data_IF_481223833294
#
_entry.id   IF_481223833294
#
_cell.length_a   1.000
_cell.length_b   1.000
_cell.length_c   1.000
_cell.angle_alpha   90.00
_cell.angle_beta   90.00
_cell.angle_gamma   90.00
#
_symmetry.space_group_name_H-M   'P 1'
#
loop_
_entity.id
_entity.type
_entity.pdbx_description
1 polymer ?
#
# COMPACT_ATOMS: atom_id res chain seq x y z
N UNK A 1 -9.35 -5.79 23.21
CA UNK A 1 -8.17 -5.89 22.05
C UNK A 1 -7.33 -7.00 22.18
N UNK A 2 -6.77 -7.66 22.95
CA UNK A 2 -5.86 -8.78 23.50
C UNK A 2 -5.87 -10.02 23.07
N UNK A 3 -7.62 -10.36 22.24
CA UNK A 3 -8.38 -11.89 22.16
C UNK A 3 -7.52 -12.26 20.96
N UNK A 4 -6.57 -13.61 21.00
CA UNK A 4 -6.31 -13.94 20.52
C UNK A 4 -7.24 -14.92 18.89
N UNK A 5 -8.31 -14.68 18.81
CA UNK A 5 -9.37 -15.21 18.28
C UNK A 5 -9.96 -13.91 17.40
N UNK A 6 -9.90 -13.09 17.55
CA UNK A 6 -10.44 -11.86 16.58
C UNK A 6 -9.30 -11.68 15.17
N UNK A 7 -10.43 -11.43 14.60
CA UNK A 7 -9.59 -11.77 13.35
C UNK A 7 -9.90 -10.05 12.96
N UNK A 8 -8.73 -8.96 12.88
CA UNK A 8 -8.97 -7.55 12.46
C UNK A 8 -8.87 -7.93 11.71
N UNK A 9 -8.02 -8.12 10.76
CA UNK A 9 -7.29 -8.39 9.07
C UNK A 9 -9.20 -8.71 8.48
N UNK A 10 -9.45 -9.39 9.03
CA UNK A 10 -10.87 -10.02 8.09
C UNK A 10 -12.09 -8.96 8.31
N UNK A 11 -11.71 -8.34 9.57
CA UNK A 11 -12.68 -7.04 10.03
C UNK A 11 -12.73 -5.76 8.90
N UNK A 12 -11.58 -5.50 8.95
CA UNK A 12 -11.25 -4.42 8.32
C UNK A 12 -11.62 -4.54 6.60
N UNK A 13 -11.47 -5.76 6.18
CA UNK A 13 -11.68 -6.27 4.62
C UNK A 13 -12.84 -6.23 4.50
N UNK A 14 -14.07 -6.81 5.35
CA UNK A 14 -15.27 -7.10 5.16
C UNK A 14 -15.81 -5.39 5.07
N UNK A 15 -15.55 -4.63 6.04
CA UNK A 15 -15.82 -3.43 6.28
C UNK A 15 -15.38 -2.51 5.12
N UNK A 16 -14.01 -2.72 4.38
CA UNK A 16 -13.94 -1.53 3.19
C UNK A 16 -14.28 -2.30 2.32
N UNK A 17 -14.94 -3.95 2.19
CA UNK A 17 -15.68 -4.07 1.01
C UNK A 17 -17.37 -3.61 0.92
N UNK A 18 -17.39 -3.92 1.73
CA UNK A 18 -18.98 -3.03 2.07
C UNK A 18 -18.82 -1.25 1.59
N UNK A 19 -18.08 -1.15 2.33
CA UNK A 19 -18.23 0.50 1.55
C UNK A 19 -17.83 0.92 0.43
N UNK A 20 -16.95 0.10 0.16
CA UNK A 20 -16.94 0.23 -1.61
C UNK A 20 -17.88 -0.14 -2.52
N UNK A 21 -18.28 -1.28 -2.39
CA UNK A 21 -19.02 -1.60 -3.31
C UNK A 21 -20.83 -1.02 -3.12
N UNK A 22 -21.09 -0.64 -2.03
CA UNK A 22 -22.47 0.04 -1.16
C UNK A 22 -22.26 1.32 -1.51
N UNK A 23 -21.36 2.20 -1.55
CA UNK A 23 -21.02 3.47 -0.97
C UNK A 23 -20.38 4.22 -2.10
N UNK A 24 -19.20 3.79 -3.01
CA UNK A 24 -18.07 3.98 -3.24
C UNK A 24 -18.38 4.09 -4.93
N UNK A 25 -18.24 2.73 -5.29
CA UNK A 25 -18.25 2.21 -6.78
C UNK A 25 -19.54 3.09 -7.85
N UNK A 26 -20.32 2.48 -7.29
CA UNK A 26 -21.50 3.74 -7.89
C UNK A 26 -21.13 5.08 -8.62
N UNK A 27 -20.11 5.73 -7.51
CA UNK A 27 -19.84 7.22 -8.06
C UNK A 27 -18.71 7.45 -8.48
N UNK A 28 -18.28 6.04 -9.24
CA UNK A 28 -16.70 6.07 -9.68
C UNK A 28 -17.43 6.00 -11.18
N UNK A 29 -16.48 7.13 -12.44
CA UNK A 29 -17.13 6.86 -13.47
C UNK A 29 -15.63 6.46 -14.30
N UNK A 30 -16.30 5.73 -15.52
CA UNK A 30 -15.17 5.33 -16.49
C UNK A 30 -14.06 5.81 -16.26
N UNK A 31 -14.10 7.02 -16.33
CA UNK A 31 -12.60 8.17 -16.47
C UNK A 31 -12.05 7.94 -14.88
N UNK A 32 -12.39 7.84 -14.09
CA UNK A 32 -11.77 7.14 -12.84
C UNK A 32 -11.33 5.80 -12.59
N UNK A 33 -10.14 4.96 -12.89
CA UNK A 33 -10.01 3.87 -12.58
C UNK A 33 -9.96 3.51 -11.28
N UNK A 34 -10.21 2.45 -11.05
CA UNK A 34 -10.23 1.98 -9.71
C UNK A 34 -9.00 1.09 -9.77
N UNK A 35 -8.43 1.21 -8.30
CA UNK A 35 -6.95 0.55 -8.08
C UNK A 35 -6.59 0.13 -6.57
N UNK A 36 -6.36 -1.01 -6.47
CA UNK A 36 -5.37 -1.18 -5.24
C UNK A 36 -4.17 -0.92 -5.27
N UNK A 37 -3.75 -0.11 -4.04
CA UNK A 37 -2.86 0.76 -3.46
C UNK A 37 -1.72 0.18 -2.38
N UNK A 38 -1.06 -0.50 -2.81
CA UNK A 38 -0.05 -0.85 -1.15
C UNK A 38 1.31 0.34 -1.14
N UNK A 39 1.61 0.59 0.19
CA UNK A 39 3.00 1.26 0.36
C UNK A 39 3.03 0.43 2.10
N UNK A 40 4.36 1.13 2.97
CA UNK A 40 4.60 0.42 4.26
C UNK A 40 4.76 1.68 5.03
N UNK A 41 4.93 2.19 5.77
CA UNK A 41 5.22 3.01 6.62
C UNK A 41 5.47 2.80 7.69
N UNK A 42 7.17 3.68 7.98
CA UNK A 42 7.43 3.38 9.55
C UNK A 42 6.75 3.51 10.68
N UNK A 43 6.43 2.64 11.43
CA UNK A 43 5.80 2.44 12.74
C UNK A 43 6.84 2.33 13.69
N UNK A 44 7.62 3.32 14.19
CA UNK A 44 8.85 3.70 15.49
C UNK A 44 8.03 3.56 16.68
N UNK A 45 8.63 2.82 17.70
CA UNK A 45 8.73 2.22 18.82
C UNK A 45 9.56 2.54 20.13
N UNK A 46 9.54 3.48 20.52
CA UNK A 46 10.05 4.43 21.79
C UNK A 46 9.90 3.00 22.95
N UNK A 47 9.72 1.75 23.29
CA UNK A 47 9.26 0.89 24.06
C UNK A 47 9.47 -0.29 23.70
N UNK A 48 10.46 -0.06 22.91
CA UNK A 48 10.68 -1.55 21.55
C UNK A 48 11.36 -2.65 22.55
N UNK A 49 11.96 -3.02 23.28
CA UNK A 49 12.41 -3.99 23.95
C UNK A 49 11.53 -4.84 25.09
N UNK A 50 10.03 -4.22 25.06
CA UNK A 50 9.07 -4.61 25.78
C UNK A 50 8.27 -4.85 24.27
N UNK A 51 8.32 -4.14 23.30
CA UNK A 51 6.84 -4.34 22.05
C UNK A 51 7.16 -6.25 21.83
N UNK A 52 6.29 -6.28 22.08
CA UNK A 52 6.15 -7.78 20.94
C UNK A 52 6.34 -8.07 20.05
N UNK A 53 7.43 -8.81 18.86
CA UNK A 53 7.92 -8.92 17.93
C UNK A 53 8.97 -7.50 17.07
N UNK A 54 8.61 -6.27 17.81
CA UNK A 54 9.54 -5.41 17.25
C UNK A 54 10.69 -5.34 17.12
N UNK A 55 11.36 -4.91 16.04
CA UNK A 55 12.70 -5.16 15.38
C UNK A 55 13.50 -4.42 14.80
N UNK A 56 14.67 -4.88 14.41
CA UNK A 56 15.43 -3.84 13.61
C UNK A 56 14.90 -2.91 12.15
N UNK A 57 14.26 -2.19 11.65
CA UNK A 57 13.63 -1.86 10.19
C UNK A 57 14.49 -1.27 9.98
N UNK A 58 14.88 -1.26 8.66
CA UNK A 58 15.37 0.07 7.79
C UNK A 58 14.52 1.00 7.17
N UNK A 59 15.02 2.04 7.51
CA UNK A 59 13.94 3.41 7.20
C UNK A 59 14.66 3.87 5.71
N UNK A 60 13.71 3.68 4.92
CA UNK A 60 13.98 4.50 3.39
C UNK A 60 14.06 5.96 3.39
N UNK A 61 13.68 6.58 4.58
CA UNK A 61 13.43 8.05 4.33
C UNK A 61 14.82 8.58 4.79
N UNK A 62 15.19 8.30 6.00
CA UNK A 62 16.43 8.43 7.04
C UNK A 62 17.57 7.52 6.49
N UNK A 63 17.37 7.05 5.79
CA UNK A 63 18.60 5.58 5.31
C UNK A 63 18.87 5.17 6.58
N UNK A 64 18.80 4.55 7.55
CA UNK A 64 19.24 4.09 9.05
C UNK A 64 18.09 2.95 9.39
N UNK A 65 18.98 2.63 10.39
CA UNK A 65 17.93 1.10 10.79
C UNK A 65 16.98 2.22 12.31
N UNK A 66 15.76 1.78 12.12
CA UNK A 66 15.08 2.70 13.36
C UNK A 66 14.36 0.75 13.87
N UNK A 67 14.22 1.46 15.16
CA UNK A 67 13.17 0.41 15.82
C UNK A 67 11.73 0.30 16.09
N UNK A 68 10.96 -0.90 15.88
CA UNK A 68 9.75 -0.89 15.17
C UNK A 68 9.04 -1.73 14.30
N UNK A 69 8.48 -1.52 13.59
CA UNK A 69 8.01 -1.84 12.67
C UNK A 69 7.37 -1.62 11.42
N UNK A 70 7.62 -2.22 9.88
CA UNK A 70 7.15 -1.59 8.82
C UNK A 70 5.60 -2.14 8.63
N UNK A 71 4.67 -0.82 8.56
CA UNK A 71 3.17 -1.39 8.62
C UNK A 71 3.04 -1.62 7.14
N UNK A 72 3.05 -2.59 6.48
CA UNK A 72 2.54 -2.81 5.18
C UNK A 72 1.18 -2.47 5.22
N UNK A 73 0.27 -1.53 4.57
CA UNK A 73 -0.90 -0.96 4.41
C UNK A 73 -0.93 -1.49 2.66
N UNK A 74 -2.41 -2.36 2.69
CA UNK A 74 -3.13 -2.21 1.37
C UNK A 74 -4.24 -1.19 1.65
N UNK A 75 -4.54 -0.70 0.14
CA UNK A 75 -5.90 0.43 0.15
C UNK A 75 -6.65 0.24 -1.31
N UNK A 76 -7.57 0.81 -1.16
CA UNK A 76 -8.40 1.07 -2.32
C UNK A 76 -8.67 2.83 -2.59
N UNK A 77 -8.33 2.95 -3.65
CA UNK A 77 -9.05 4.26 -4.23
C UNK A 77 -9.33 4.30 -5.48
N UNK A 78 -10.28 5.37 -6.17
CA UNK A 78 -10.67 5.90 -7.04
C UNK A 78 -10.09 6.85 -7.59
N UNK A 79 -9.16 7.80 -6.73
CA UNK A 79 -8.59 8.97 -7.21
C UNK A 79 -9.25 10.38 -6.71
N UNK A 80 -10.56 9.98 -5.83
CA UNK A 80 -11.10 10.69 -5.21
C UNK A 80 -11.89 10.46 -3.65
N UNK A 81 -11.36 9.18 -3.00
CA UNK A 81 -11.55 8.48 -1.94
C UNK A 81 -11.04 7.64 -2.14
N UNK A 82 -9.94 7.65 -0.45
CA UNK A 82 -9.48 6.17 -0.64
C UNK A 82 -9.74 5.60 0.97
N UNK A 83 -9.93 4.49 0.77
CA UNK A 83 -10.34 3.27 1.66
C UNK A 83 -8.72 2.14 2.18
N UNK A 84 -8.26 2.30 3.29
CA UNK A 84 -7.45 1.31 3.82
C UNK A 84 -8.23 0.21 3.83
N UNK A 85 -7.54 -1.06 3.61
CA UNK A 85 -8.11 -2.27 3.40
C UNK A 85 -7.53 -3.54 4.53
N UNK A 86 -6.40 -3.56 4.22
CA UNK A 86 -5.49 -4.50 5.31
C UNK A 86 -4.35 -4.29 5.81
N UNK A 87 -3.85 -4.21 7.09
CA UNK A 87 -2.29 -4.24 7.38
C UNK A 87 -2.02 -5.22 7.78
N UNK A 88 -0.56 -5.22 7.77
CA UNK A 88 0.41 -6.16 8.72
C UNK A 88 1.71 -4.95 9.18
N UNK A 89 2.05 -5.33 10.23
CA UNK A 89 3.19 -5.05 11.25
C UNK A 89 4.33 -5.75 10.57
N UNK A 90 5.34 -5.42 10.18
CA UNK A 90 6.62 -6.69 9.57
C UNK A 90 7.49 -6.21 10.75
N UNK A 91 7.86 -7.24 11.04
CA UNK A 91 9.28 -7.49 11.53
C UNK A 91 9.93 -8.11 10.78
N UNK A 92 11.16 -9.01 11.91
CA UNK A 92 12.59 -9.62 10.49
C UNK A 92 11.76 -11.17 10.56
N UNK A 93 12.37 -11.60 9.38
CA UNK A 93 12.31 -12.93 9.43
C UNK A 93 13.65 -13.63 10.05
N UNK A 94 14.54 -12.85 10.20
CA UNK A 94 15.53 -13.45 11.03
C UNK A 94 15.30 -12.62 12.37
N UNK A 95 15.39 -13.81 12.92
CA UNK A 95 15.15 -13.57 14.77
C UNK A 95 16.62 -12.87 15.27
N UNK A 96 17.25 -12.50 14.60
CA UNK A 96 18.74 -11.74 15.59
C UNK A 96 18.50 -10.26 15.70
N UNK A 97 17.21 -9.83 14.10
CA UNK A 97 16.79 -8.72 13.87
C UNK A 97 15.79 -8.39 15.01
N UNK A 98 15.05 -9.48 15.73
CA UNK A 98 13.92 -9.24 16.81
C UNK A 98 14.59 -8.68 18.02
N UNK A 99 14.40 -7.31 18.41
CA UNK A 99 14.66 -6.91 19.58
C UNK A 99 13.85 -6.56 21.05
N UNK A 100 12.58 -7.28 19.99
CA UNK A 100 11.27 -7.06 21.16
C UNK A 100 11.13 -8.36 21.87
N UNK A 101 10.34 -8.25 22.80
CA UNK A 101 9.47 -9.67 23.72
C UNK A 101 9.05 -10.76 22.48
N UNK A 102 8.99 -12.14 22.83
CA UNK A 102 8.27 -12.86 21.62
C UNK A 102 7.54 -14.14 22.70
N UNK A 103 6.31 -14.23 21.93
CA UNK A 103 4.98 -14.66 23.12
C UNK A 103 4.90 -16.32 22.02
N UNK A 104 5.16 -17.35 23.16
CA UNK A 104 4.65 -18.55 22.27
C UNK A 104 2.89 -18.60 22.53
N UNK A 105 2.40 -19.19 21.12
CA UNK A 105 1.08 -18.92 21.16
C UNK A 105 0.69 -20.21 20.35
N UNK A 106 -0.57 -20.63 20.93
CA UNK A 106 -1.21 -21.61 20.09
C UNK A 106 -1.33 -21.47 18.71
N UNK A 107 -0.60 -22.13 17.56
CA UNK A 107 -0.34 -22.09 16.24
C UNK A 107 -1.75 -21.98 15.48
N UNK A 108 -2.99 -22.48 16.30
CA UNK A 108 -4.14 -23.22 15.79
C UNK A 108 -4.84 -21.74 15.86
N UNK A 109 -4.52 -20.46 16.52
CA UNK A 109 -5.01 -19.31 16.60
C UNK A 109 -5.01 -18.30 16.01
N UNK A 110 -5.79 -17.29 15.38
CA UNK A 110 -5.38 -16.25 14.40
C UNK A 110 -4.49 -15.24 15.06
N UNK A 111 -4.27 -15.10 15.45
CA UNK A 111 -2.92 -14.43 17.06
C UNK A 111 -1.58 -15.30 16.45
N UNK A 112 -1.56 -16.25 16.06
CA UNK A 112 -0.48 -17.34 15.58
C UNK A 112 -0.42 -16.99 14.10
N UNK A 113 -1.32 -17.30 13.20
CA UNK A 113 -1.40 -16.69 11.85
C UNK A 113 -0.79 -15.26 11.60
N UNK A 114 -1.30 -14.36 12.09
CA UNK A 114 -0.67 -13.08 12.45
C UNK A 114 0.79 -12.85 12.19
N UNK A 115 1.61 -13.30 13.28
CA UNK A 115 2.27 -13.24 14.02
C UNK A 115 3.24 -14.05 12.24
N UNK A 116 2.98 -14.94 11.84
CA UNK A 116 3.77 -15.94 10.87
C UNK A 116 3.82 -14.92 9.90
N UNK A 117 2.44 -13.81 9.71
CA UNK A 117 2.28 -13.08 8.63
C UNK A 117 3.58 -11.84 8.92
N UNK A 118 3.63 -11.56 10.06
CA UNK A 118 4.74 -10.53 10.96
C UNK A 118 6.03 -10.49 9.87
N UNK A 119 6.65 -11.65 10.20
CA UNK A 119 7.91 -12.28 9.87
C UNK A 119 8.03 -13.31 8.69
N UNK A 120 7.24 -12.78 7.84
CA UNK A 120 7.18 -12.98 6.21
C UNK A 120 7.82 -11.88 5.10
N UNK A 121 8.47 -12.12 4.29
CA UNK A 121 8.58 -10.90 3.32
C UNK A 121 7.81 -10.35 2.85
N UNK A 122 7.56 -8.98 3.25
CA UNK A 122 7.28 -7.85 2.56
C UNK A 122 6.72 -8.08 0.80
N UNK A 123 7.29 -8.77 -0.10
CA UNK A 123 6.45 -9.08 -1.20
C UNK A 123 5.70 -10.22 -1.30
N UNK A 124 5.72 -11.18 0.04
CA UNK A 124 4.84 -12.23 -0.16
C UNK A 124 3.53 -11.94 0.81
N UNK A 125 3.67 -10.61 1.80
CA UNK A 125 2.51 -10.35 2.65
C UNK A 125 2.03 -9.44 1.62
N UNK A 126 2.48 -9.01 1.12
CA UNK A 126 1.11 -8.07 -0.35
C UNK A 126 0.82 -9.17 -1.13
N UNK A 127 1.10 -10.00 -1.78
CA UNK A 127 -0.22 -11.23 -2.32
C UNK A 127 -0.90 -11.70 -0.95
N UNK A 128 -0.68 -12.62 0.58
CA UNK A 128 -1.40 -12.62 1.36
C UNK A 128 -2.37 -11.44 1.07
N UNK A 129 -2.16 -10.39 1.69
CA UNK A 129 -3.16 -8.93 1.88
C UNK A 129 -4.18 -9.03 0.36
N UNK A 130 -3.62 -9.28 -0.46
CA UNK A 130 -4.33 -9.24 -2.16
C UNK A 130 -5.49 -10.12 -1.97
N UNK A 131 -4.98 -11.58 -1.71
CA UNK A 131 -5.90 -12.79 -2.34
C UNK A 131 -6.60 -12.84 -0.75
N UNK A 132 -6.45 -12.27 0.13
CA UNK A 132 -7.77 -12.01 0.90
C UNK A 132 -8.76 -11.18 0.99
N UNK A 133 -8.19 -10.09 0.17
CA UNK A 133 -9.05 -9.01 -0.29
C UNK A 133 -10.37 -9.48 -1.58
N UNK A 134 -9.66 -9.86 -2.25
CA UNK A 134 -10.48 -10.86 -3.99
C UNK A 134 -11.05 -11.78 -3.31
N UNK A 135 -10.68 -12.28 -2.21
CA UNK A 135 -11.38 -13.69 -2.07
C UNK A 135 -12.69 -13.10 -0.77
N UNK A 136 -12.44 -11.87 -0.38
CA UNK A 136 -13.92 -11.30 -0.01
C UNK A 136 -14.81 -10.26 -0.72
N UNK A 137 -14.71 -10.56 -2.38
CA UNK A 137 -15.16 -9.49 -3.08
C UNK A 137 -15.06 -8.37 -3.35
N UNK A 138 -13.51 -7.73 -3.11
CA UNK A 138 -12.97 -6.59 -3.45
C UNK A 138 -12.32 -6.81 -5.10
N UNK A 139 -12.89 -5.81 -5.37
CA UNK A 139 -12.27 -5.73 -7.34
C UNK A 139 -11.81 -4.08 -7.41
N UNK A 140 -10.43 -4.22 -7.91
CA UNK A 140 -9.87 -3.54 -8.83
C UNK A 140 -9.27 -3.37 -10.39
N UNK A 141 -9.23 -2.76 -11.28
CA UNK A 141 -8.55 -2.86 -12.40
C UNK A 141 -7.04 -2.73 -12.05
N UNK A 142 -6.41 -2.22 -11.23
CA UNK A 142 -4.79 -1.97 -11.66
C UNK A 142 -4.74 -2.27 -10.25
N UNK A 143 -3.30 -2.83 -9.93
CA UNK A 143 -2.58 -2.47 -8.46
C UNK A 143 -1.87 -2.02 -8.65
N UNK A 144 -0.85 -0.93 -7.73
CA UNK A 144 0.20 0.00 -7.90
C UNK A 144 0.69 -0.44 -6.66
N UNK A 145 2.08 -0.12 -6.82
CA UNK A 145 3.06 0.21 -5.43
C UNK A 145 4.25 1.05 -6.12
N UNK A 146 5.42 1.14 -4.99
CA UNK A 146 6.41 2.14 -5.26
C UNK A 146 7.68 1.09 -6.08
N UNK A 147 8.55 1.45 -5.53
CA UNK A 147 9.87 0.63 -6.48
C UNK A 147 10.55 -0.53 -5.46
N UNK A 148 9.60 -0.60 -3.94
CA UNK A 148 9.95 -1.83 -3.48
C UNK A 148 9.10 -3.01 -3.26
N UNK A 149 8.05 -3.09 -4.31
CA UNK A 149 7.46 -3.97 -4.04
C UNK A 149 7.26 -4.70 -6.04
N UNK A 150 7.92 -3.36 -7.12
CA UNK A 150 8.12 -3.59 -8.78
C UNK A 150 9.15 -4.50 -9.09
N UNK A 151 9.19 -6.16 -8.44
CA UNK A 151 10.09 -7.17 -8.91
C UNK A 151 9.28 -7.57 -10.31
N UNK A 152 9.94 -8.25 -11.50
CA UNK A 152 9.55 -9.29 -12.40
C UNK A 152 7.75 -10.01 -11.45
N UNK A 153 8.69 -11.11 -10.81
CA UNK A 153 8.38 -11.69 -10.13
C UNK A 153 6.60 -11.80 -9.37
N UNK A 154 6.63 -10.46 -8.78
CA UNK A 154 5.78 -9.77 -8.18
C UNK A 154 4.54 -9.89 -8.82
N UNK A 155 4.95 -8.97 -10.11
CA UNK A 155 4.02 -8.31 -11.24
C UNK A 155 3.66 -9.38 -12.09
N UNK A 156 4.50 -10.81 -12.25
CA UNK A 156 3.48 -12.17 -13.18
C UNK A 156 2.40 -12.18 -11.70
N UNK A 157 2.62 -12.25 -10.58
CA UNK A 157 1.79 -12.92 -9.75
C UNK A 157 0.95 -12.46 -9.48
N UNK A 158 0.88 -10.61 -9.69
CA UNK A 158 -0.71 -10.39 -10.06
C UNK A 158 -1.47 -10.23 -10.79
N UNK A 159 -0.31 -10.39 -12.15
CA UNK A 159 -1.16 -10.75 -13.54
C UNK A 159 -2.02 -11.96 -13.84
N UNK A 160 -1.47 -12.89 -12.86
CA UNK A 160 -2.02 -13.93 -12.89
C UNK A 160 -3.04 -14.14 -12.40
N UNK A 161 -3.60 -13.50 -11.35
CA UNK A 161 -4.76 -12.87 -10.39
C UNK A 161 -5.77 -12.03 -11.20
N UNK A 162 -5.34 -11.89 -12.04
CA UNK A 162 -6.77 -10.71 -13.50
C UNK A 162 -6.43 -9.46 -12.94
N UNK A 163 -5.07 -9.28 -12.29
CA UNK A 163 -5.10 -7.85 -12.24
C UNK A 163 -4.50 -6.82 -13.08
N UNK A 164 -4.21 -5.96 -13.48
CA UNK A 164 -3.08 -5.46 -14.16
C UNK A 164 -2.46 -4.35 -12.98
N UNK A 165 -1.26 -4.12 -13.54
CA UNK A 165 0.12 -3.61 -12.37
C UNK A 165 0.89 -2.39 -13.64
N UNK A 166 0.24 -1.33 -12.39
CA UNK A 166 0.80 0.10 -13.00
C UNK A 166 2.04 0.51 -11.44
N UNK A 167 3.58 0.34 -11.79
CA UNK A 167 4.42 0.36 -10.93
C UNK A 167 5.94 1.16 -11.23
N UNK A 168 6.19 1.84 -10.27
CA UNK A 168 7.60 2.58 -10.38
C UNK A 168 8.67 1.71 -10.60
N UNK A 169 9.55 1.52 -11.61
CA UNK A 169 10.93 0.08 -12.00
C UNK A 169 11.74 0.77 -11.19
N UNK A 170 12.51 -0.32 -10.32
CA UNK A 170 13.70 -0.34 -9.62
C UNK A 170 14.62 0.48 -10.64
N UNK A 171 15.59 1.18 -10.46
CA UNK A 171 16.97 0.90 -12.03
C UNK A 171 17.93 0.45 -11.21
N UNK A 172 17.51 -1.24 -10.71
CA UNK A 172 18.63 -1.90 -10.34
C UNK A 172 19.08 -2.95 -11.74
N UNK A 173 20.97 -2.98 -11.59
CA UNK A 173 21.67 -4.04 -12.47
C UNK A 173 21.10 -5.64 -11.95
N UNK A 174 20.52 -5.65 -11.11
CA UNK A 174 19.84 -7.20 -10.81
C UNK A 174 18.45 -7.32 -11.48
N UNK A 175 17.66 -6.38 -11.76
CA UNK A 175 16.24 -5.99 -12.53
C UNK A 175 16.13 -6.32 -14.08
N UNK A 176 15.77 -6.97 -14.46
CA UNK A 176 15.93 -7.07 -16.27
C UNK A 176 14.57 -8.15 -16.71
N UNK A 177 14.24 -6.96 -17.83
CA UNK A 177 12.79 -6.85 -18.78
C UNK A 177 13.49 -7.79 -20.10
N UNK A 178 12.92 -8.62 -20.89
CA UNK A 178 12.99 -9.28 -22.52
C UNK A 178 12.62 -7.56 -22.68
N UNK A 179 13.54 -7.47 -23.75
CA UNK A 179 13.45 -5.73 -24.63
C UNK A 179 14.25 -7.03 -26.33
N UNK A 180 13.54 -6.43 -27.34
CA UNK A 180 14.04 -7.09 -28.55
C UNK A 180 15.09 -8.28 -28.26
N UNK A 181 14.28 -8.82 -28.15
CA UNK A 181 14.99 -10.71 -27.49
C UNK A 181 15.67 -10.67 -26.46
N UNK A 182 16.30 -9.91 -26.25
CA UNK A 182 17.12 -9.42 -24.76
C UNK A 182 17.32 -9.39 -23.65
N UNK A 183 17.85 -10.43 -22.79
CA UNK A 183 17.80 -9.19 -21.37
C UNK A 183 18.69 -7.85 -20.82
N UNK A 184 17.70 -7.11 -20.37
CA UNK A 184 17.93 -5.95 -20.25
C UNK A 184 17.61 -4.93 -19.22
N UNK A 185 18.52 -4.51 -18.10
CA UNK A 185 17.92 -3.96 -16.94
C UNK A 185 17.18 -2.38 -18.04
N UNK A 186 16.80 -1.45 -16.63
CA UNK A 186 16.14 -0.36 -17.67
C UNK A 186 17.09 0.45 -17.66
N UNK A 187 18.30 0.56 -16.95
CA UNK A 187 19.35 1.71 -17.79
C UNK A 187 19.51 1.36 -19.68
N UNK A 188 20.14 0.10 -19.11
CA UNK A 188 19.96 -0.56 -20.86
C UNK A 188 19.19 -0.22 -21.49
N UNK A 189 17.83 -0.53 -21.34
CA UNK A 189 16.87 0.17 -22.49
C UNK A 189 17.04 1.45 -22.25
N UNK A 190 16.80 2.11 -21.69
CA UNK A 190 16.63 3.33 -21.78
C UNK A 190 17.96 3.99 -22.49
N UNK A 191 18.91 3.14 -22.16
CA UNK A 191 20.53 4.23 -23.02
C UNK A 191 20.73 3.55 -24.22
N UNK A 192 20.02 2.54 -24.84
CA UNK A 192 19.40 1.66 -26.14
C UNK A 192 18.67 2.72 -27.32
N UNK A 193 17.78 2.93 -26.58
CA UNK A 193 16.29 3.88 -27.53
C UNK A 193 16.79 5.22 -27.61
N UNK A 194 16.23 6.07 -28.67
CA UNK A 194 16.18 7.21 -29.18
C UNK A 194 15.55 7.88 -27.78
N UNK A 195 15.38 8.70 -27.25
CA UNK A 195 14.34 9.90 -26.28
C UNK A 195 13.66 10.91 -27.16
N UNK A 196 12.44 10.95 -27.32
CA UNK A 196 12.12 11.63 -26.86
C UNK A 196 12.13 13.65 -26.36
N UNK A 197 12.20 14.24 -27.42
CA UNK A 197 12.22 15.84 -27.12
C UNK A 197 11.53 16.88 -26.97
N UNK A 198 11.79 17.87 -26.15
CA UNK A 198 10.54 19.04 -26.20
C UNK A 198 9.78 18.94 -25.37
N UNK A 199 8.77 19.22 -25.28
CA UNK A 199 7.76 19.51 -24.18
C UNK A 199 6.90 17.92 -23.82
N UNK A 200 7.56 16.95 -24.93
CA UNK A 200 7.05 15.77 -24.37
C UNK A 200 6.88 15.11 -22.97
N UNK A 201 5.51 14.63 -22.14
CA UNK A 201 5.46 14.19 -20.92
C UNK A 201 6.07 13.11 -20.10
N UNK A 202 6.50 12.24 -21.13
CA UNK A 202 7.37 11.30 -21.06
C UNK A 202 8.80 11.40 -22.23
N UNK A 203 10.00 10.49 -21.83
CA UNK A 203 11.22 10.62 -23.06
C UNK A 203 11.29 9.68 -23.14
N UNK A 204 10.61 7.99 -23.02
CA UNK A 204 10.95 6.90 -23.89
C UNK A 204 9.50 6.03 -23.72
N UNK A 205 9.04 5.81 -24.23
CA UNK A 205 8.09 4.21 -24.20
C UNK A 205 8.34 3.01 -24.94
N UNK A 206 8.84 2.10 -24.22
CA UNK A 206 8.59 0.99 -24.95
C UNK A 206 7.80 -0.55 -24.52
N UNK A 207 7.53 -1.48 -24.98
CA UNK A 207 6.91 -3.06 -24.88
C UNK A 207 8.34 -3.45 -24.39
N UNK A 208 7.81 -4.40 -23.29
CA UNK A 208 9.02 -5.16 -22.77
C UNK A 208 7.64 -6.75 -22.88
N UNK A 209 9.21 -7.62 -21.97
CA UNK A 209 8.07 -9.02 -21.44
C UNK A 209 8.78 -9.01 -19.86
N UNK A 210 8.33 -9.05 -19.32
CA UNK A 210 7.91 -9.70 -17.94
C UNK A 210 8.05 -10.77 -16.97
N UNK A 211 9.07 -10.93 -16.70
CA UNK A 211 8.80 -12.49 -15.96
C UNK A 211 9.84 -13.40 -16.58
N UNK A 212 9.87 -14.73 -16.20
CA UNK A 212 11.13 -15.62 -16.64
C UNK A 212 10.41 -16.77 -16.79
N UNK A 213 9.20 -17.86 -17.37
CA UNK A 213 8.71 -18.79 -17.70
C UNK A 213 9.69 -19.64 -16.47
N UNK A 214 10.62 -19.97 -16.86
CA UNK A 214 11.38 -20.95 -15.87
C UNK A 214 11.27 -20.75 -14.72
N UNK A 215 11.90 -19.54 -13.80
CA UNK A 215 11.44 -18.63 -12.13
C UNK A 215 9.86 -18.28 -12.04
N UNK A 216 9.03 -18.04 -13.00
CA UNK A 216 7.90 -17.22 -12.44
C UNK A 216 6.86 -17.59 -13.02
N UNK A 217 6.99 -18.85 -13.19
CA UNK A 217 5.97 -19.66 -14.32
C UNK A 217 5.29 -19.28 -15.34
N UNK A 218 5.48 -17.56 -15.78
CA UNK A 218 4.95 -16.79 -16.66
C UNK A 218 5.61 -16.00 -17.53
N UNK A 219 5.78 -15.05 -18.21
CA UNK A 219 6.24 -14.04 -19.10
C UNK A 219 4.81 -13.63 -19.89
N UNK A 220 4.85 -12.17 -18.95
CA UNK A 220 3.33 -11.20 -19.81
C UNK A 220 4.06 -10.13 -20.56
N UNK A 221 3.12 -9.23 -20.93
CA UNK A 221 3.58 -8.19 -22.27
C UNK A 221 3.42 -7.16 -21.14
N UNK A 222 4.38 -6.07 -21.26
CA UNK A 222 4.22 -4.74 -20.46
C UNK A 222 4.99 -3.78 -21.20
N UNK A 223 4.44 -2.69 -20.89
CA UNK A 223 5.12 -1.61 -21.43
C UNK A 223 5.84 -0.58 -20.18
N UNK A 224 7.31 0.28 -20.84
CA UNK A 224 7.79 0.60 -19.46
C UNK A 224 7.61 1.98 -20.57
N UNK A 225 7.48 3.39 -19.28
CA UNK A 225 7.34 4.40 -20.03
C UNK A 225 8.15 5.23 -18.75
N UNK A 226 9.57 5.81 -19.33
CA UNK A 226 10.12 7.06 -18.76
C UNK A 226 10.07 8.16 -18.41
N UNK A 227 9.75 8.93 -17.72
CA UNK A 227 9.29 10.08 -17.68
C UNK A 227 10.40 10.81 -16.61
N UNK A 228 10.33 12.31 -16.72
CA UNK A 228 11.41 13.34 -16.00
C UNK A 228 11.03 12.92 -14.73
N UNK A 229 11.85 13.34 -13.97
CA UNK A 229 12.16 13.09 -12.28
C UNK A 229 12.16 14.77 -12.02
N UNK A 230 10.81 14.76 -11.24
CA UNK A 230 10.23 15.91 -11.36
C UNK A 230 10.98 16.93 -10.19
N UNK A 231 11.63 15.88 -9.34
CA UNK A 231 12.38 16.61 -8.13
C UNK A 231 13.79 16.66 -8.39
N UNK A 232 14.30 15.67 -9.63
CA UNK A 232 15.65 15.91 -10.09
C UNK A 232 15.46 15.86 -11.69
N UNK A 233 15.69 17.40 -12.58
CA UNK A 233 15.60 17.49 -13.61
C UNK A 233 16.93 16.82 -14.60
N UNK A 234 17.70 16.35 -13.92
CA UNK A 234 18.72 15.67 -14.70
C UNK A 234 18.49 13.78 -14.77
N UNK A 235 17.48 13.59 -13.64
CA UNK A 235 17.42 12.24 -13.59
C UNK A 235 15.93 11.67 -13.79
N UNK A 236 15.52 10.63 -14.23
CA UNK A 236 14.25 10.54 -14.71
C UNK A 236 13.94 8.99 -14.04
N UNK A 237 12.61 8.36 -14.07
CA UNK A 237 11.78 7.93 -13.25
C UNK A 237 11.55 6.88 -14.52
N UNK A 238 11.30 5.05 -14.21
CA UNK A 238 10.08 4.53 -15.14
C UNK A 238 9.02 4.23 -14.34
N UNK A 239 8.24 3.67 -14.83
CA UNK A 239 7.07 3.08 -15.03
C UNK A 239 6.85 1.97 -15.67
N UNK A 240 6.33 1.01 -15.39
CA UNK A 240 5.71 -0.40 -15.25
C UNK A 240 4.43 -0.36 -15.71
N UNK A 241 3.65 -0.44 -16.86
CA UNK A 241 2.08 -0.85 -17.09
C UNK A 241 2.12 -2.03 -17.89
N UNK A 242 0.96 -3.09 -17.61
CA UNK A 242 0.54 -4.39 -17.98
C UNK A 242 -0.67 -4.23 -18.93
N UNK A 243 -1.24 -3.47 -18.65
CA UNK A 243 -2.44 -2.58 -19.02
C UNK A 243 -1.86 -2.44 -20.45
N UNK A 244 -1.76 -2.66 -21.74
CA UNK A 244 -1.48 -2.83 -23.29
C UNK A 244 -2.44 -1.82 -24.02
N UNK A 245 -3.61 -1.43 -23.54
CA UNK A 245 -4.09 -0.52 -24.27
C UNK A 245 -4.38 0.33 -23.71
N UNK A 246 -3.83 0.74 -22.73
CA UNK A 246 -3.90 2.60 -22.29
C UNK A 246 -2.58 3.15 -22.97
N UNK A 247 -2.46 4.74 -23.27
CA UNK A 247 -1.51 5.19 -23.47
C UNK A 247 -0.92 5.77 -22.36
N UNK A 248 0.31 6.11 -22.75
CA UNK A 248 1.53 6.84 -21.67
C UNK A 248 0.88 7.59 -20.87
N UNK A 249 -0.03 8.81 -21.71
CA UNK A 249 -0.42 9.71 -20.52
C UNK A 249 -1.01 9.22 -19.24
N UNK A 250 -1.75 8.07 -19.80
CA UNK A 250 -3.21 8.11 -18.89
C UNK A 250 -2.07 6.63 -17.65
N UNK A 251 -1.22 6.11 -17.83
CA UNK A 251 -0.30 5.18 -17.29
C UNK A 251 0.42 6.74 -16.11
N UNK A 252 0.47 7.73 -16.63
CA UNK A 252 1.62 8.68 -15.70
C UNK A 252 0.15 9.79 -14.56
N UNK A 253 -1.24 9.70 -15.70
CA UNK A 253 -2.19 10.68 -14.39
C UNK A 253 -2.30 8.78 -13.66
N UNK A 254 -2.76 7.89 -13.57
CA UNK A 254 -3.34 6.74 -13.09
C UNK A 254 -2.53 6.94 -12.00
N UNK A 255 -0.79 6.66 -12.31
CA UNK A 255 0.39 6.35 -11.00
C UNK A 255 0.11 7.21 -10.35
N UNK A 256 0.02 9.06 -11.27
CA UNK A 256 -0.09 10.13 -9.78
C UNK A 256 -1.16 10.05 -8.50
N UNK A 257 -2.09 8.79 -8.77
CA UNK A 257 -3.10 8.66 -7.75
C UNK A 257 -2.32 8.18 -6.55
N UNK A 258 -1.42 7.37 -6.93
CA UNK A 258 -0.93 6.27 -5.91
C UNK A 258 -0.31 7.26 -4.47
N UNK A 259 -0.48 8.32 -4.73
CA UNK A 259 -0.04 9.47 -3.71
C UNK A 259 -1.63 9.25 -2.32
N UNK A 260 -2.72 9.07 -3.00
CA UNK A 260 -3.87 8.74 -2.04
C UNK A 260 -3.14 8.02 -0.48
N UNK A 261 -2.20 7.19 -0.69
CA UNK A 261 -1.60 6.47 0.07
C UNK A 261 -1.09 7.06 1.39
N UNK A 262 -0.28 7.76 0.79
CA UNK A 262 0.34 8.90 1.78
C UNK A 262 -0.50 9.83 2.12
N UNK A 263 -1.13 10.51 1.81
CA UNK A 263 -1.73 11.08 2.25
C UNK A 263 -2.72 10.83 3.57
N UNK A 264 -2.94 9.47 3.45
CA UNK A 264 -3.80 8.46 4.48
C UNK A 264 -3.03 8.31 5.42
N UNK A 265 -1.53 8.05 5.34
CA UNK A 265 -0.75 8.00 6.45
C UNK A 265 -0.60 9.18 6.91
N UNK A 266 -0.39 10.48 6.24
CA UNK A 266 0.07 11.61 6.91
C UNK A 266 -1.37 12.20 7.69
N UNK A 267 -2.68 11.59 7.36
CA UNK A 267 -4.02 12.27 7.71
C UNK A 267 -4.05 11.36 9.55
N UNK A 268 -3.68 9.79 9.04
CA UNK A 268 -3.59 8.49 10.11
C UNK A 268 -3.10 9.26 11.20
N UNK A 269 -1.35 9.55 10.86
CA UNK A 269 -0.33 10.11 11.62
C UNK A 269 -0.72 11.43 13.11
N UNK A 270 -1.25 12.43 12.05
CA UNK A 270 -1.84 13.47 12.46
C UNK A 270 -2.59 13.40 13.33
N UNK A 271 -3.93 13.17 12.93
CA UNK A 271 -5.65 13.27 13.23
C UNK A 271 -5.44 12.05 13.89
N UNK A 272 -5.51 10.76 13.95
CA UNK A 272 -6.64 9.62 14.13
C UNK A 272 -5.18 8.79 14.80
N UNK A 273 -3.90 9.71 14.77
CA UNK A 273 -2.80 9.31 15.91
C UNK A 273 -2.46 7.91 15.90
N UNK A 274 -1.84 7.72 14.62
CA UNK A 274 -2.27 6.12 14.08
C UNK A 274 -0.29 5.84 14.54
N UNK A 275 0.33 5.27 15.60
CA UNK A 275 1.36 5.23 16.15
C UNK A 275 2.20 5.88 16.92
N UNK A 276 1.44 7.54 17.49
CA UNK A 276 1.55 7.71 18.62
C UNK A 276 0.86 7.69 20.25
N UNK A 277 -0.28 7.83 20.18
CA UNK A 277 -1.18 7.75 21.09
C UNK A 277 -1.58 6.89 21.82
N UNK A 278 -1.38 5.43 21.28
CA UNK A 278 -1.66 3.83 21.77
C UNK A 278 0.23 3.26 21.31
N UNK A 279 0.10 3.25 23.24
CA UNK A 279 1.49 2.03 24.19
C UNK A 279 1.38 0.99 24.18
N UNK A 280 0.34 0.17 23.53
CA UNK A 280 0.55 -1.35 23.90
C UNK A 280 1.59 -1.77 23.11
N UNK A 281 1.60 -2.79 24.20
CA UNK A 281 3.18 -4.58 24.21
C UNK A 281 2.87 -5.15 23.55
N UNK A 282 1.58 -5.27 23.47
CA UNK A 282 1.09 -6.36 22.58
C UNK A 282 1.24 -5.81 21.09
N UNK A 283 1.45 -7.20 20.12
CA UNK A 283 1.28 -7.51 18.83
C UNK A 283 -0.42 -7.44 18.06
N UNK A 284 -1.47 -8.18 19.27
CA UNK A 284 -2.71 -8.19 18.82
C UNK A 284 -3.22 -6.55 19.01
N UNK A 285 -2.79 -6.29 20.46
CA UNK A 285 -3.17 -4.97 20.38
C UNK A 285 -3.23 -3.67 19.39
N UNK A 286 -1.55 -4.06 19.06
CA UNK A 286 -0.84 -2.95 18.22
C UNK A 286 -1.96 -2.82 17.16
N UNK A 287 -2.11 -4.16 16.68
CA UNK A 287 -2.82 -4.71 15.32
C UNK A 287 -4.58 -4.23 15.69
N UNK A 288 -5.13 -4.26 16.69
CA UNK A 288 -6.44 -4.02 17.13
C UNK A 288 -6.82 -2.38 16.57
N UNK A 289 -5.77 -1.58 17.53
CA UNK A 289 -5.72 -0.22 17.07
C UNK A 289 -6.06 0.24 16.04
N UNK A 290 -4.91 -0.35 15.21
CA UNK A 290 -4.85 0.14 13.66
C UNK A 290 -5.70 -0.34 12.66
N UNK A 291 -6.79 -0.96 13.24
CA UNK A 291 -8.23 -1.83 12.96
C UNK A 291 -8.71 -0.33 13.03
N UNK A 292 -8.83 -0.18 14.45
CA UNK A 292 -9.90 1.36 14.84
C UNK A 292 -9.67 2.66 14.19
N UNK A 293 -7.69 2.45 14.15
CA UNK A 293 -8.18 3.55 12.67
C UNK A 293 -8.37 3.36 11.36
N UNK A 294 -8.59 2.72 10.98
CA UNK A 294 -8.56 2.13 9.80
C UNK A 294 -10.12 2.47 9.25
N UNK A 295 -11.08 1.86 10.55
CA UNK A 295 -12.39 2.01 10.64
C UNK A 295 -12.77 3.65 10.70
N UNK A 296 -12.45 4.50 11.32
CA UNK A 296 -12.34 5.87 11.43
C UNK A 296 -12.08 6.60 10.21
N UNK A 297 -11.21 6.06 9.62
CA UNK A 297 -10.74 7.14 8.15
C UNK A 297 -12.15 6.10 7.29
N UNK A 298 -12.29 5.49 7.17
CA UNK A 298 -13.14 4.34 6.32
C UNK A 298 -14.51 5.35 5.97
N UNK A 299 -14.77 5.55 7.46
CA UNK A 299 -16.09 6.26 7.94
C UNK A 299 -16.24 8.14 8.01
N UNK A 300 -14.80 8.77 7.62
CA UNK A 300 -14.68 9.89 7.36
C UNK A 300 -14.71 10.03 6.02
N UNK A 301 -14.17 8.50 5.05
CA UNK A 301 -14.25 8.91 3.64
C UNK A 301 -15.44 8.91 2.48
N UNK A 302 -16.51 7.86 3.44
CA UNK A 302 -17.74 7.90 3.18
C UNK A 302 -18.10 9.48 3.37
N UNK A 303 -18.09 9.79 4.24
CA UNK A 303 -18.59 10.70 4.58
C UNK A 303 -18.16 12.10 3.69
N UNK A 304 -17.05 11.97 3.31
CA UNK A 304 -16.66 13.38 2.45
C UNK A 304 -16.59 13.06 1.01
N UNK A 305 -17.08 11.84 0.97
CA UNK A 305 -17.76 11.83 -0.36
C UNK A 305 -19.38 11.59 -0.50
N UNK A 306 -19.91 11.96 0.47
CA UNK A 306 -21.28 12.36 0.19
C UNK A 306 -21.36 13.95 -0.01
N UNK A 307 -22.13 14.39 -0.81
CA UNK A 307 -22.55 15.86 -0.87
C UNK A 307 -21.27 16.76 -0.88
N UNK A 308 -20.59 16.75 -2.40
CA UNK A 308 -19.88 17.64 -2.85
C UNK A 308 -18.92 18.94 -1.49
N UNK A 309 -18.79 18.03 -0.35
CA UNK A 309 -17.69 18.12 0.84
C UNK A 309 -15.83 18.83 0.37
N UNK A 310 -16.71 20.18 0.21
CA UNK A 310 -14.52 20.51 -0.33
C UNK A 310 -13.85 20.62 0.81
N UNK A 311 -14.68 20.24 2.32
CA UNK A 311 -13.77 19.89 3.59
C UNK A 311 -12.48 19.45 3.60
N UNK A 312 -10.84 19.21 4.05
CA UNK A 312 -9.82 18.64 4.27
C UNK A 312 -10.31 17.66 5.37
N UNK A 313 -9.35 16.42 4.82
CA UNK A 313 -10.34 15.37 5.82
C UNK A 313 -9.51 15.84 7.24
N UNK A 314 -8.30 16.90 7.76
CA UNK A 314 -8.52 17.51 9.07
C UNK A 314 -9.35 18.13 9.22
N UNK A 315 -9.74 19.05 8.42
CA UNK A 315 -11.61 19.66 9.20
C UNK A 315 -12.35 18.72 9.42
N UNK A 316 -12.63 17.86 8.49
CA UNK A 316 -13.54 16.75 8.67
C UNK A 316 -13.52 16.26 10.07
N UNK A 317 -12.33 15.86 10.72
CA UNK A 317 -11.51 15.21 11.58
C UNK A 317 -12.29 16.52 12.91
N UNK A 318 -11.83 17.66 12.56
CA UNK A 318 -11.85 18.82 13.66
C UNK A 318 -13.82 19.01 13.89
N UNK A 319 -14.20 18.71 12.94
CA UNK A 319 -15.67 19.46 13.10
C UNK A 319 -15.95 17.55 13.71
N UNK A 320 -16.23 16.49 13.46
CA UNK A 320 -16.33 15.64 13.68
C UNK A 320 -16.08 15.34 15.83
N UNK A 321 -14.81 15.76 15.68
CA UNK A 321 -14.89 15.60 17.34
C UNK A 321 -14.94 16.72 17.87
N UNK A 322 -15.82 17.70 17.09
CA UNK A 322 -16.57 18.86 18.15
C UNK A 322 -17.83 18.35 18.40
N UNK A 323 -18.66 18.09 17.65
CA UNK A 323 -19.70 17.35 17.84
C UNK A 323 -20.14 16.41 18.51
N UNK A 324 -18.86 14.95 18.81
CA UNK A 324 -18.80 14.32 19.53
C UNK A 324 -18.69 14.90 20.96
N UNK A 325 -17.49 15.98 21.25
CA UNK A 325 -17.43 16.49 22.46
C UNK A 325 -18.60 17.03 22.93
N UNK A 326 -19.56 17.93 21.74
CA UNK A 326 -21.10 18.53 22.66
C UNK A 326 -22.11 17.59 23.22
N UNK A 327 -21.82 16.49 21.91
CA UNK A 327 -23.04 15.11 22.33
C UNK A 327 -22.61 14.87 23.77
N UNK A 328 -21.50 14.54 24.32
CA UNK A 328 -20.59 13.65 25.29
C UNK A 328 -21.42 14.24 26.58
N UNK A 329 -20.72 16.02 25.99
CA UNK A 329 -20.79 16.89 27.40
C UNK A 329 -22.56 17.34 27.45
N UNK A 330 -22.93 17.26 27.02
CA UNK A 330 -24.85 16.89 27.13
C UNK A 330 -25.63 15.75 27.78
N UNK A 331 -24.64 14.88 27.74
CA UNK A 331 -24.87 13.57 28.49
C UNK A 331 -24.59 13.34 30.03
N UNK A 332 -23.20 13.89 30.05
CA UNK A 332 -22.52 14.23 31.28
C UNK A 332 -23.32 15.27 32.56
N UNK A 333 -23.50 16.33 32.14
CA UNK A 333 -24.22 17.47 32.68
C UNK A 333 -25.99 16.68 33.01
N UNK A 334 -26.82 15.98 32.48
CA UNK A 334 -27.98 15.04 32.58
C UNK A 334 -28.04 13.94 33.85
#
# INVERSE_FOLDING_TARGET
MQNPHINWLRLTILLAEKIINEHLKDLTSDQRADFFVFDDSLYSRTGYKKTELAAKVFDHVSMTYKKGFRMMTMGWTDGSSFVPIASSFLSSKNDQNVIGTTKKIDKRTIASKRRIMAQSKGIDVVIQLLDQALKAGLTAKYVMFDTWFSNPHQIVQISQRGLNVIAMVKKSSKITYEFEGKRMNVKQIFNACKKRRGRSRYLLSVPVKVGDPAKDGAQIDARIVCVRNRSNRKDWIALICTDMTIDENEIIRIYGKRWDIEVFFKTSKSFLKLGTEYHGLSYDALTAHTAFVFLRYMFMSVEKRDDEDDRTMGELFSTLSQVLSTILGNFILK
#
